data_IF_712150776369
#
_entry.id   IF_712150776369
#
_cell.length_a   1.000
_cell.length_b   1.000
_cell.length_c   1.000
_cell.angle_alpha   90.00
_cell.angle_beta   90.00
_cell.angle_gamma   90.00
#
_symmetry.space_group_name_H-M   'P 1'
#
loop_
_entity.id
_entity.type
_entity.pdbx_description
1 polymer ?
#
# COMPACT_ATOMS: atom_id res chain seq x y z
N UNK A 1 -9.86 -6.21 6.39
CA UNK A 1 -9.66 -6.98 5.99
C UNK A 1 -10.82 -8.05 5.27
N UNK A 2 -10.88 -8.40 4.12
CA UNK A 2 -12.11 -9.09 3.48
C UNK A 2 -11.48 -10.75 3.20
N UNK A 3 -12.62 -11.61 3.12
CA UNK A 3 -12.83 -13.02 3.07
C UNK A 3 -11.58 -13.73 1.93
N UNK A 4 -11.85 -13.13 1.35
CA UNK A 4 -10.72 -13.91 -0.26
C UNK A 4 -9.03 -13.23 0.35
N UNK A 5 -9.17 -12.54 1.73
CA UNK A 5 -7.18 -12.38 1.66
C UNK A 5 -7.37 -13.47 3.32
N UNK A 6 -8.04 -13.40 3.90
CA UNK A 6 -7.94 -14.97 4.77
C UNK A 6 -7.37 -15.82 4.02
N UNK A 7 -8.31 -15.94 3.16
CA UNK A 7 -8.47 -17.80 2.40
C UNK A 7 -6.88 -17.55 1.73
N UNK A 8 -6.68 -16.31 1.19
CA UNK A 8 -4.97 -16.68 0.88
C UNK A 8 -3.61 -16.46 1.65
N UNK A 9 -4.40 -16.16 3.14
CA UNK A 9 -3.38 -16.51 4.31
C UNK A 9 -2.93 -17.95 4.70
N UNK A 10 -4.42 -18.06 4.90
CA UNK A 10 -4.93 -19.54 4.96
C UNK A 10 -3.88 -20.49 4.44
N UNK A 11 -3.93 -20.39 3.05
CA UNK A 11 -3.28 -20.86 1.91
C UNK A 11 -1.33 -20.68 1.97
N UNK A 12 -1.07 -19.60 2.31
CA UNK A 12 0.66 -19.67 3.32
C UNK A 12 0.50 -20.15 3.94
N UNK A 13 0.14 -20.07 5.25
CA UNK A 13 -0.25 -20.69 6.38
C UNK A 13 0.31 -22.26 5.88
N UNK A 14 -0.35 -22.96 5.52
CA UNK A 14 -0.75 -24.37 5.72
C UNK A 14 0.70 -24.67 4.12
N UNK A 15 0.83 -24.30 3.67
CA UNK A 15 2.33 -24.39 2.40
C UNK A 15 3.92 -23.76 3.15
N UNK A 16 3.91 -22.65 3.66
CA UNK A 16 4.89 -22.21 4.43
C UNK A 16 5.35 -22.33 5.41
N UNK A 17 4.42 -21.65 6.38
CA UNK A 17 4.60 -21.64 7.51
C UNK A 17 4.52 -22.49 8.84
N UNK A 18 3.07 -23.57 8.11
CA UNK A 18 2.95 -24.72 9.09
C UNK A 18 4.17 -25.43 9.32
N UNK A 19 4.60 -26.06 8.28
CA UNK A 19 5.80 -26.73 7.76
C UNK A 19 7.07 -27.00 8.65
N UNK A 20 7.25 -25.75 9.00
CA UNK A 20 8.71 -24.91 9.70
C UNK A 20 8.47 -24.99 11.12
N UNK A 21 6.66 -23.99 11.45
CA UNK A 21 6.45 -24.41 12.86
C UNK A 21 6.36 -25.69 13.41
N UNK A 22 6.12 -26.87 12.56
CA UNK A 22 6.02 -28.32 13.21
C UNK A 22 7.42 -28.56 14.01
N UNK A 23 8.28 -28.51 13.29
CA UNK A 23 9.72 -28.23 13.03
C UNK A 23 10.63 -27.79 14.23
N UNK A 24 10.45 -26.16 14.32
CA UNK A 24 11.14 -25.83 15.84
C UNK A 24 9.95 -23.98 15.66
N UNK A 25 10.52 -23.15 16.87
CA UNK A 25 9.35 -21.75 16.71
C UNK A 25 9.88 -21.08 16.11
N UNK A 26 8.58 -20.69 15.74
CA UNK A 26 8.96 -18.91 14.43
C UNK A 26 8.53 -18.10 14.72
N UNK A 27 9.18 -17.14 14.49
CA UNK A 27 8.76 -16.01 14.95
C UNK A 27 8.19 -14.86 13.84
N UNK A 28 6.91 -14.58 13.87
CA UNK A 28 5.74 -13.62 12.81
C UNK A 28 5.64 -12.17 13.32
N UNK A 29 5.87 -11.46 12.16
CA UNK A 29 5.99 -9.94 11.93
C UNK A 29 4.58 -9.84 10.90
N UNK A 30 3.50 -9.31 11.62
CA UNK A 30 2.45 -8.51 10.76
C UNK A 30 2.60 -7.03 10.46
N UNK A 31 2.32 -6.50 9.64
CA UNK A 31 2.41 -4.92 9.12
C UNK A 31 1.13 -4.76 8.64
N UNK A 32 0.57 -3.25 9.28
CA UNK A 32 -0.20 -3.20 9.12
C UNK A 32 -1.63 -4.17 10.09
N UNK A 33 -1.12 -4.32 11.08
CA UNK A 33 -1.89 -5.10 12.11
C UNK A 33 -3.74 -5.04 12.33
N UNK A 34 -3.48 -3.52 12.74
CA UNK A 34 -4.87 -3.46 13.37
C UNK A 34 -6.08 -3.62 12.65
N UNK A 35 -6.73 -4.54 13.80
CA UNK A 35 -8.27 -4.85 13.24
C UNK A 35 -9.21 -4.04 13.75
N UNK A 36 -10.44 -3.39 12.28
CA UNK A 36 -11.15 -2.45 12.97
C UNK A 36 -12.50 -3.67 12.97
N UNK A 37 -13.36 -2.70 14.25
CA UNK A 37 -14.66 -3.39 14.43
C UNK A 37 -14.64 -5.02 14.54
N UNK A 38 -15.58 -5.52 14.14
CA UNK A 38 -15.63 -7.37 14.38
C UNK A 38 -15.08 -8.11 13.46
N UNK A 39 -14.33 -7.42 12.19
CA UNK A 39 -13.05 -7.82 11.36
C UNK A 39 -12.28 -9.22 11.79
N UNK A 40 -12.20 -10.10 11.15
CA UNK A 40 -10.99 -10.91 11.48
C UNK A 40 -9.60 -10.42 11.44
N UNK A 41 -8.95 -11.05 11.70
CA UNK A 41 -7.41 -10.73 11.85
C UNK A 41 -6.92 -12.01 11.19
N UNK A 42 -5.51 -11.61 10.88
CA UNK A 42 -4.33 -12.56 10.69
C UNK A 42 -3.75 -14.07 11.57
N UNK A 43 -3.91 -13.28 12.87
CA UNK A 43 -3.67 -14.20 14.16
C UNK A 43 -4.40 -15.13 14.39
N UNK A 44 -5.49 -14.98 13.88
CA UNK A 44 -6.68 -16.48 14.32
C UNK A 44 -6.14 -17.81 13.19
N UNK A 45 -5.58 -16.95 12.23
CA UNK A 45 -4.77 -18.58 11.35
C UNK A 45 -3.95 -19.37 11.41
N UNK A 46 -2.80 -18.37 12.39
CA UNK A 46 -1.87 -19.36 13.35
C UNK A 46 -1.86 -19.45 14.72
N UNK A 47 -3.01 -19.65 14.61
CA UNK A 47 -2.95 -20.38 16.63
C UNK A 47 -2.34 -21.39 16.76
N UNK A 48 -1.27 -21.58 17.10
CA UNK A 48 -0.45 -22.65 17.12
C UNK A 48 1.18 -22.06 18.27
N UNK A 49 1.03 -23.06 19.36
CA UNK A 49 1.86 -23.02 20.49
C UNK A 49 3.41 -22.36 19.96
N UNK A 50 3.92 -23.02 18.58
CA UNK A 50 5.42 -22.64 18.45
C UNK A 50 5.53 -21.25 17.88
N UNK A 51 3.97 -20.35 17.32
CA UNK A 51 4.03 -19.16 16.91
C UNK A 51 4.21 -17.67 18.31
N UNK A 52 4.90 -17.25 17.77
CA UNK A 52 5.51 -15.88 18.13
C UNK A 52 4.93 -14.82 17.38
N UNK A 53 3.84 -14.40 17.46
CA UNK A 53 3.57 -13.24 16.41
C UNK A 53 3.43 -11.87 17.11
N UNK A 54 3.83 -11.13 16.09
CA UNK A 54 3.99 -9.62 16.89
C UNK A 54 3.54 -8.80 15.45
N UNK A 55 1.84 -7.95 16.19
CA UNK A 55 1.68 -6.77 15.23
C UNK A 55 1.92 -5.59 15.36
N UNK A 56 2.39 -5.08 14.16
CA UNK A 56 2.93 -3.90 13.88
C UNK A 56 1.56 -2.97 13.28
N UNK A 57 1.41 -1.75 13.32
CA UNK A 57 0.46 -0.84 13.16
C UNK A 57 0.70 0.79 13.61
N UNK A 58 0.10 1.64 12.70
CA UNK A 58 0.59 3.15 13.46
C UNK A 58 0.19 3.38 14.39
N UNK A 59 -1.46 2.95 14.36
CA UNK A 59 -1.83 3.26 15.71
C UNK A 59 -2.39 1.77 16.27
N UNK A 60 -2.31 2.58 17.97
CA UNK A 60 -2.27 1.37 18.98
C UNK A 60 -3.91 1.04 18.55
N UNK A 61 -4.44 -0.86 19.11
CA UNK A 61 -5.52 -1.09 18.50
C UNK A 61 -5.85 -2.64 18.79
N UNK A 62 -6.65 -3.25 18.68
CA UNK A 62 -7.03 -4.64 18.65
C UNK A 62 -5.88 -5.34 17.34
N UNK A 63 -5.04 -6.60 17.77
CA UNK A 63 -4.24 -7.14 17.22
C UNK A 63 -3.15 -6.04 17.18
N UNK A 64 -2.45 -5.40 17.80
CA UNK A 64 -1.30 -4.48 17.86
C UNK A 64 -0.82 -4.80 18.94
N UNK A 65 0.56 -5.27 18.82
CA UNK A 65 1.74 -5.30 19.83
C UNK A 65 2.56 -4.16 19.64
N UNK A 66 3.06 -3.72 18.93
CA UNK A 66 3.85 -2.54 18.49
C UNK A 66 3.56 -1.16 17.60
N UNK A 67 3.69 -0.56 18.22
CA UNK A 67 3.43 0.90 17.18
C UNK A 67 4.96 1.64 17.40
N UNK A 68 5.01 1.77 15.82
CA UNK A 68 6.30 2.36 15.49
C UNK A 68 6.78 3.75 15.77
N UNK A 69 7.73 4.40 16.19
CA UNK A 69 8.06 5.60 16.12
C UNK A 69 7.83 6.72 14.62
N UNK A 70 8.35 6.01 13.96
CA UNK A 70 8.13 6.25 12.61
C UNK A 70 7.44 5.42 11.68
N UNK A 71 6.81 5.89 11.00
CA UNK A 71 5.51 4.88 9.82
C UNK A 71 6.10 3.49 9.08
N UNK A 72 7.13 4.25 8.58
CA UNK A 72 8.14 3.09 7.32
C UNK A 72 9.33 2.73 7.80
N UNK A 73 9.80 3.18 9.08
CA UNK A 73 11.15 2.82 9.88
C UNK A 73 11.48 2.18 10.90
N UNK A 74 11.30 0.99 11.17
CA UNK A 74 11.20 0.41 12.78
C UNK A 74 12.29 0.32 13.35
N UNK A 75 12.81 1.40 14.02
CA UNK A 75 14.06 1.57 14.70
C UNK A 75 13.38 0.32 15.95
N UNK A 76 13.15 -0.13 16.46
CA UNK A 76 12.30 -0.98 17.63
C UNK A 76 12.39 -2.34 17.18
N UNK A 77 12.43 -2.58 15.72
CA UNK A 77 13.02 -3.92 15.19
C UNK A 77 14.28 -3.89 14.65
N UNK A 78 15.04 -4.99 15.34
CA UNK A 78 16.55 -5.31 15.01
C UNK A 78 16.30 -5.87 13.68
N UNK A 79 17.65 -5.97 12.94
CA UNK A 79 17.48 -6.91 11.82
C UNK A 79 17.73 -8.57 12.00
N UNK A 80 17.35 -9.04 11.38
CA UNK A 80 17.36 -10.67 10.79
C UNK A 80 16.52 -11.31 12.03
N UNK A 81 15.26 -10.89 12.79
CA UNK A 81 14.77 -10.95 13.97
C UNK A 81 13.56 -12.03 13.98
N UNK A 82 12.82 -11.80 12.22
CA UNK A 82 11.56 -12.67 12.22
C UNK A 82 12.16 -13.84 10.88
N UNK A 83 11.16 -15.06 10.96
CA UNK A 83 11.05 -16.08 9.97
C UNK A 83 10.10 -15.83 8.83
N UNK A 84 8.94 -15.21 9.14
CA UNK A 84 7.96 -14.38 8.86
C UNK A 84 7.61 -13.01 8.64
N UNK A 85 7.27 -12.58 7.89
CA UNK A 85 6.78 -11.14 7.40
C UNK A 85 5.31 -11.37 6.62
N UNK A 86 4.25 -10.74 7.32
CA UNK A 86 3.25 -11.00 6.86
C UNK A 86 2.30 -9.56 6.77
N UNK A 87 1.93 -9.22 5.66
CA UNK A 87 0.75 -7.87 5.15
C UNK A 87 -0.26 -8.11 4.47
N UNK A 88 -1.16 -7.40 4.64
CA UNK A 88 -2.40 -7.48 4.05
C UNK A 88 -3.54 -6.00 3.72
N UNK A 89 -3.83 -5.77 2.51
CA UNK A 89 -4.20 -4.39 2.36
C UNK A 89 -3.73 -3.44 2.79
N UNK A 90 -2.28 -3.30 3.26
CA UNK A 90 -2.02 -2.13 3.47
C UNK A 90 -0.72 -1.25 3.06
N UNK A 91 -0.54 -1.56 1.53
CA UNK A 91 0.58 -1.39 0.99
C UNK A 91 -0.11 -0.23 -0.03
N UNK A 92 -1.34 -0.32 -0.60
CA UNK A 92 -2.48 0.40 -1.35
C UNK A 92 -2.12 1.81 -0.72
N UNK A 93 -1.91 1.85 0.67
CA UNK A 93 -2.51 3.35 1.74
C UNK A 93 -1.02 3.55 2.04
N UNK A 94 -0.17 3.08 1.51
CA UNK A 94 1.09 3.31 2.37
C UNK A 94 1.89 4.11 0.72
N UNK A 95 2.42 5.71 1.14
CA UNK A 95 2.68 6.55 0.25
C UNK A 95 4.53 5.62 -0.27
N UNK A 96 5.23 5.37 0.65
CA UNK A 96 6.96 4.67 0.67
C UNK A 96 6.39 3.14 0.63
N UNK A 97 5.60 2.42 0.27
CA UNK A 97 5.52 0.95 0.01
C UNK A 97 7.32 0.45 -0.34
N UNK A 98 8.05 0.93 -0.67
CA UNK A 98 9.24 0.80 -1.34
C UNK A 98 10.40 0.53 0.24
N UNK A 99 9.84 1.60 0.75
CA UNK A 99 10.95 1.75 2.07
C UNK A 99 9.87 0.88 3.35
N UNK A 100 9.03 0.31 3.30
CA UNK A 100 8.36 -0.63 3.92
C UNK A 100 8.90 -1.97 3.48
N UNK A 101 8.71 -2.35 2.22
CA UNK A 101 9.57 -3.50 1.70
C UNK A 101 11.39 -3.87 2.08
N UNK A 102 11.66 -2.61 1.77
CA UNK A 102 12.91 -2.63 2.52
C UNK A 102 13.54 -3.08 3.67
N UNK A 103 12.15 -2.47 4.89
CA UNK A 103 12.42 -2.57 6.14
C UNK A 103 11.70 -3.90 6.40
N UNK A 104 11.01 -4.60 5.96
CA UNK A 104 10.86 -6.14 5.79
C UNK A 104 11.82 -6.85 5.40
N UNK A 105 12.58 -7.21 4.34
CA UNK A 105 13.57 -7.38 3.96
C UNK A 105 14.44 -7.32 5.21
N UNK A 106 14.79 -6.00 5.94
CA UNK A 106 15.71 -6.13 6.74
C UNK A 106 15.29 -6.35 7.73
N UNK A 107 14.50 -6.61 8.53
CA UNK A 107 13.94 -7.37 9.80
C UNK A 107 13.58 -8.71 9.67
N UNK A 108 13.64 -9.40 8.71
CA UNK A 108 13.72 -10.90 7.96
C UNK A 108 14.95 -11.46 8.58
N UNK A 109 14.99 -12.50 8.84
CA UNK A 109 16.60 -13.50 9.07
C UNK A 109 17.16 -13.92 7.41
N UNK A 110 18.03 -14.22 7.19
CA UNK A 110 18.51 -14.83 5.98
C UNK A 110 17.74 -16.06 6.26
N UNK A 111 17.14 -16.54 5.06
CA UNK A 111 15.95 -17.66 4.50
C UNK A 111 14.25 -17.08 4.93
N UNK A 112 14.45 -16.25 5.63
CA UNK A 112 13.16 -15.78 5.96
C UNK A 112 11.86 -15.49 4.96
N UNK A 113 10.65 -15.40 5.23
CA UNK A 113 10.00 -15.15 3.86
C UNK A 113 8.93 -14.44 4.37
N UNK A 114 8.29 -13.25 3.10
CA UNK A 114 7.95 -12.43 3.40
C UNK A 114 6.36 -13.04 2.41
N UNK A 115 5.36 -12.72 2.73
CA UNK A 115 4.14 -12.38 2.08
C UNK A 115 3.22 -10.69 2.05
N UNK A 116 2.63 -10.23 1.01
CA UNK A 116 3.00 -9.13 0.78
C UNK A 116 0.95 -9.53 0.14
N UNK A 117 -0.12 -9.17 0.46
CA UNK A 117 -1.19 -9.17 -0.45
C UNK A 117 -2.06 -8.04 -0.44
N UNK A 118 -2.21 -6.89 -1.61
CA UNK A 118 -2.33 -5.52 -1.90
C UNK A 118 -3.28 -5.41 -3.37
N UNK A 119 -4.17 -5.15 -2.94
CA UNK A 119 -5.31 -4.94 -4.45
C UNK A 119 -4.52 -4.70 -5.90
N UNK A 120 -4.31 -5.19 -6.83
CA UNK A 120 -4.16 -5.00 -7.85
C UNK A 120 -5.11 -4.16 -9.18
N UNK A 121 -6.47 -4.34 -8.67
CA UNK A 121 -7.44 -3.47 -9.54
C UNK A 121 -8.72 -2.62 -8.31
N UNK A 122 -9.78 -2.05 -8.61
CA UNK A 122 -10.68 -2.12 -8.06
C UNK A 122 -10.56 0.01 -7.79
N UNK A 123 -11.74 0.60 -7.12
CA UNK A 123 -12.22 1.78 -7.10
C UNK A 123 -10.92 2.50 -6.09
N UNK A 124 -11.26 3.73 -5.85
CA UNK A 124 -10.82 4.67 -5.62
C UNK A 124 -11.31 4.62 -3.64
N UNK A 125 -10.57 4.09 -2.67
CA UNK A 125 -11.07 3.31 -1.43
C UNK A 125 -9.95 4.33 0.01
N UNK A 126 -9.84 5.36 0.29
CA UNK A 126 -9.05 5.80 1.03
C UNK A 126 -9.14 5.82 2.46
N UNK A 127 -7.67 5.07 2.95
CA UNK A 127 -7.76 4.96 4.36
C UNK A 127 -6.48 5.50 4.92
N UNK A 128 -5.76 6.99 5.17
CA UNK A 128 -6.16 7.78 4.78
C UNK A 128 -5.75 8.40 3.29
N UNK A 129 -4.72 7.48 2.77
CA UNK A 129 -4.63 7.30 1.41
C UNK A 129 -4.98 6.27 0.96
N UNK A 130 -4.76 6.36 -0.79
CA UNK A 130 -5.28 5.20 -1.86
C UNK A 130 -4.56 5.74 -2.70
N UNK A 131 -2.89 5.19 -2.77
CA UNK A 131 -1.72 5.48 -3.59
C UNK A 131 -1.59 4.54 -4.56
N UNK A 132 -1.76 3.23 -4.18
CA UNK A 132 -1.27 2.22 -6.04
C UNK A 132 -2.44 0.97 -5.89
N UNK A 133 -1.96 0.17 -6.96
CA UNK A 133 -2.96 -0.93 -7.25
C UNK A 133 -1.24 -1.52 -7.81
N UNK A 134 -0.99 -3.18 -7.38
CA UNK A 134 -0.11 -3.19 -7.92
C UNK A 134 -0.21 -4.48 -8.37
N UNK A 135 0.56 -3.95 -9.89
CA UNK A 135 0.47 -5.03 -11.29
C UNK A 135 1.33 -6.51 -10.95
N UNK A 136 1.32 -7.14 -11.88
CA UNK A 136 2.05 -8.55 -11.62
C UNK A 136 3.61 -8.39 -11.78
N UNK A 137 3.88 -7.43 -12.22
CA UNK A 137 5.20 -7.18 -12.61
C UNK A 137 5.72 -6.44 -11.61
N UNK A 138 4.93 -5.55 -10.75
CA UNK A 138 5.66 -4.48 -9.50
C UNK A 138 6.51 -5.46 -8.56
N UNK A 139 5.98 -6.75 -8.18
CA UNK A 139 6.42 -7.49 -7.10
C UNK A 139 8.35 -7.73 -7.28
N UNK A 140 8.18 -8.50 -9.09
CA UNK A 140 9.63 -8.88 -9.49
C UNK A 140 10.33 -7.52 -9.42
N UNK A 141 10.17 -6.25 -9.82
CA UNK A 141 11.13 -5.18 -9.82
C UNK A 141 10.92 -4.33 -8.69
N UNK A 142 10.12 -4.97 -7.59
CA UNK A 142 10.51 -4.25 -6.06
C UNK A 142 11.02 -5.38 -5.25
N UNK A 143 11.15 -7.01 -5.50
CA UNK A 143 12.07 -7.77 -5.14
C UNK A 143 14.12 -7.23 -5.78
N UNK A 144 13.47 -7.34 -6.73
CA UNK A 144 14.85 -6.68 -7.39
C UNK A 144 15.81 -5.18 -6.89
N UNK A 145 15.02 -4.30 -7.05
CA UNK A 145 15.24 -3.43 -6.27
C UNK A 145 15.63 -3.42 -5.14
N UNK A 146 15.06 -4.39 -4.09
CA UNK A 146 15.48 -4.51 -2.87
C UNK A 146 16.24 -5.52 -2.39
N UNK A 147 16.70 -5.86 -3.79
CA UNK A 147 17.97 -7.32 -3.31
C UNK A 147 17.76 -8.62 -2.53
N UNK A 148 16.46 -8.55 -2.54
CA UNK A 148 15.35 -9.92 -2.02
C UNK A 148 14.80 -10.94 -3.35
N UNK A 149 14.84 -12.21 -3.05
CA UNK A 149 14.14 -13.01 -3.98
C UNK A 149 12.56 -13.26 -4.21
N UNK A 150 12.51 -13.29 -5.53
CA UNK A 150 11.11 -13.10 -5.53
C UNK A 150 10.97 -14.76 -5.65
N UNK A 151 10.06 -15.19 -4.73
CA UNK A 151 9.68 -16.82 -4.68
C UNK A 151 8.38 -17.57 -5.63
N UNK A 152 7.53 -16.42 -5.48
CA UNK A 152 6.11 -16.69 -5.83
C UNK A 152 5.29 -15.48 -5.87
N UNK A 153 4.51 -15.45 -7.31
CA UNK A 153 3.36 -14.40 -7.71
C UNK A 153 2.25 -14.42 -8.07
N UNK A 154 1.18 -13.91 -7.26
CA UNK A 154 0.12 -14.74 -7.63
C UNK A 154 -1.04 -13.09 -7.89
N UNK A 155 -1.76 -12.89 -8.96
CA UNK A 155 -2.77 -11.85 -9.69
C UNK A 155 -4.22 -12.55 -10.11
N UNK A 156 -4.82 -11.86 -8.62
CA UNK A 156 -6.57 -12.56 -8.60
C UNK A 156 -7.28 -12.21 -10.23
N UNK A 157 -7.38 -12.91 -10.66
CA UNK A 157 -8.70 -12.83 -11.38
C UNK A 157 -10.01 -12.71 -11.21
N UNK A 158 -10.79 -11.62 -11.87
CA UNK A 158 -11.69 -11.01 -11.29
C UNK A 158 -12.98 -12.15 -10.86
N UNK A 159 -12.76 -13.22 -10.88
CA UNK A 159 -13.75 -14.58 -10.92
C UNK A 159 -15.33 -13.93 -11.17
N UNK A 160 -15.74 -14.64 -9.85
CA UNK A 160 -17.62 -14.48 -9.56
C UNK A 160 -18.11 -13.31 -9.09
N UNK A 161 -17.78 -11.73 -8.74
CA UNK A 161 -17.60 -10.57 -7.86
C UNK A 161 -19.02 -10.32 -7.59
N UNK A 162 -20.09 -11.38 -8.18
CA UNK A 162 -21.41 -11.42 -7.30
C UNK A 162 -21.87 -12.30 -6.00
N UNK A 163 -21.42 -13.42 -6.28
CA UNK A 163 -20.58 -14.38 -4.93
C UNK A 163 -19.65 -13.61 -4.38
N UNK A 164 -18.29 -13.37 -4.82
CA UNK A 164 -17.60 -12.97 -3.96
C UNK A 164 -17.02 -11.68 -3.85
N UNK A 165 -18.07 -10.15 -3.45
CA UNK A 165 -17.13 -9.16 -4.01
C UNK A 165 -16.24 -8.66 -3.96
N UNK A 166 -15.10 -8.84 -2.84
CA UNK A 166 -13.83 -8.82 -2.67
C UNK A 166 -13.23 -8.89 -3.93
N UNK A 167 -13.38 -9.99 -4.73
CA UNK A 167 -12.63 -10.35 -6.27
C UNK A 167 -12.74 -8.99 -7.33
N UNK A 168 -13.17 -7.75 -6.28
CA UNK A 168 -13.29 -6.68 -7.71
C UNK A 168 -11.36 -5.98 -7.24
N UNK A 169 -11.03 -6.22 -6.08
CA UNK A 169 -9.76 -5.52 -5.88
C UNK A 169 -8.60 -6.52 -6.68
N UNK A 170 -8.78 -7.91 -7.11
CA UNK A 170 -7.95 -8.38 -8.16
C UNK A 170 -6.46 -8.32 -7.26
N UNK A 171 -6.70 -9.18 -6.12
CA UNK A 171 -5.90 -9.10 -5.20
C UNK A 171 -4.13 -9.62 -6.09
N UNK A 172 -3.21 -8.85 -5.93
CA UNK A 172 -1.77 -9.01 -6.33
C UNK A 172 -0.90 -9.44 -5.58
N UNK A 173 -0.44 -10.91 -5.01
CA UNK A 173 0.40 -10.91 -3.92
C UNK A 173 1.75 -11.26 -4.31
N UNK A 174 2.73 -11.20 -3.42
CA UNK A 174 4.11 -11.63 -3.60
C UNK A 174 4.67 -12.61 -2.47
N UNK A 175 5.14 -13.45 -2.81
CA UNK A 175 6.25 -14.48 -1.59
C UNK A 175 7.59 -14.30 -2.12
N UNK A 176 8.17 -13.55 -0.95
CA UNK A 176 9.62 -12.81 -1.30
C UNK A 176 10.58 -13.36 -0.30
N UNK A 177 11.68 -13.54 -0.41
CA UNK A 177 12.56 -14.91 0.56
C UNK A 177 13.75 -13.93 0.80
N UNK A 178 14.29 -13.28 1.97
CA UNK A 178 15.49 -13.49 2.26
C UNK A 178 16.37 -13.94 1.44
N UNK A 179 17.67 -13.47 0.77
CA UNK A 179 18.71 -14.20 0.76
C UNK A 179 19.10 -14.74 1.67
N UNK A 180 20.26 -16.07 1.32
CA UNK A 180 21.39 -16.92 2.58
C UNK A 180 22.41 -16.59 2.27
N UNK A 181 23.29 -15.86 2.45
CA UNK A 181 24.69 -15.54 1.72
C UNK A 181 25.88 -16.42 2.77
N UNK A 182 26.73 -17.06 2.00
CA UNK A 182 28.05 -17.35 2.54
C UNK A 182 29.16 -16.43 2.76
N UNK A 183 28.76 -15.46 1.91
CA UNK A 183 30.13 -14.41 1.95
C UNK A 183 29.01 -13.04 2.86
N UNK A 184 30.01 -13.03 4.00
CA UNK A 184 29.53 -11.90 4.20
C UNK A 184 29.19 -10.21 3.83
N UNK A 185 30.52 -10.38 2.38
CA UNK A 185 30.24 -9.06 1.61
C UNK A 185 28.94 -9.03 1.04
N UNK A 186 28.33 -9.92 0.54
CA UNK A 186 26.87 -10.01 -0.18
C UNK A 186 26.26 -9.56 1.14
N UNK A 187 26.12 -10.23 2.39
CA UNK A 187 25.60 -9.64 3.01
C UNK A 187 25.37 -8.51 3.66
N UNK A 188 26.60 -7.30 3.33
CA UNK A 188 26.98 -6.34 4.17
C UNK A 188 26.32 -5.10 2.94
N UNK A 189 26.67 -5.73 1.39
CA UNK A 189 25.85 -4.98 0.22
C UNK A 189 24.38 -5.20 0.41
N UNK A 190 23.67 -5.84 0.80
CA UNK A 190 22.05 -5.71 0.47
C UNK A 190 22.43 -5.25 2.37
N UNK A 191 22.53 -5.16 3.19
CA UNK A 191 22.58 -3.89 4.45
C UNK A 191 22.45 -2.92 3.79
N UNK A 192 23.76 -2.38 3.11
CA UNK A 192 23.83 -1.42 2.82
C UNK A 192 22.80 -0.45 1.40
N UNK A 193 22.28 -0.87 0.86
CA UNK A 193 21.49 -1.56 -0.41
C UNK A 193 19.48 -1.22 0.63
N UNK A 194 19.71 -2.07 1.96
CA UNK A 194 18.71 -1.65 2.54
C UNK A 194 18.26 -0.19 3.20
N UNK A 195 19.68 0.21 3.59
CA UNK A 195 19.73 1.44 4.37
C UNK A 195 19.52 2.51 3.57
N UNK A 196 20.19 2.26 2.60
CA UNK A 196 19.93 3.50 1.68
C UNK A 196 18.69 3.66 1.12
N UNK A 197 18.26 2.49 0.88
CA UNK A 197 16.48 2.83 0.63
C UNK A 197 15.67 3.77 1.77
N UNK A 198 16.19 3.45 3.04
CA UNK A 198 15.58 3.61 4.09
C UNK A 198 15.69 5.03 4.34
N UNK A 199 17.09 5.53 3.99
CA UNK A 199 17.45 7.05 3.64
C UNK A 199 17.05 7.43 3.22
N UNK A 200 15.46 7.58 2.45
CA UNK A 200 14.94 8.12 1.62
C UNK A 200 13.49 8.27 2.36
N UNK A 201 13.15 7.84 3.27
CA UNK A 201 12.12 7.83 4.11
C UNK A 201 11.95 9.22 4.42
N UNK A 202 10.73 9.95 3.92
CA UNK A 202 10.15 10.73 5.10
C UNK A 202 8.93 10.70 5.87
N UNK A 203 8.97 11.37 7.27
CA UNK A 203 8.11 11.06 8.34
C UNK A 203 6.72 11.86 8.34
N UNK A 204 6.56 12.49 7.01
CA UNK A 204 4.92 13.42 6.53
C UNK A 204 4.45 12.26 5.60
N UNK A 205 2.92 11.89 6.00
CA UNK A 205 2.34 11.06 5.48
C UNK A 205 1.44 12.12 4.25
N UNK A 206 1.63 12.49 2.77
CA UNK A 206 0.93 13.49 2.38
C UNK A 206 -0.43 13.70 2.32
N UNK A 207 -1.08 15.27 2.76
CA UNK A 207 -2.20 15.19 2.92
C UNK A 207 -3.24 15.12 1.82
N UNK A 208 -4.49 14.65 1.57
CA UNK A 208 -5.48 13.63 0.72
C UNK A 208 -6.36 15.39 0.12
N UNK A 209 -5.67 16.53 0.66
CA UNK A 209 -6.46 18.12 0.09
C UNK A 209 -6.49 18.09 -1.05
N UNK A 210 -6.90 17.54 -2.42
CA UNK A 210 -6.77 17.34 -3.71
C UNK A 210 -8.47 17.31 -4.14
N UNK A 211 -8.79 18.73 -4.21
CA UNK A 211 -10.18 19.34 -4.42
C UNK A 211 -10.56 19.02 -6.00
N UNK A 212 -10.21 18.04 -6.42
CA UNK A 212 -10.65 17.17 -8.17
C UNK A 212 -10.04 18.27 -8.91
N UNK A 213 -10.37 17.76 -9.89
CA UNK A 213 -9.28 17.65 -11.39
C UNK A 213 -8.98 19.39 -11.92
N UNK A 214 -7.79 19.25 -12.28
CA UNK A 214 -7.44 20.62 -12.25
C UNK A 214 -7.59 20.59 -13.35
N UNK A 215 -7.23 22.27 -13.51
CA UNK A 215 -7.59 23.07 -15.49
C UNK A 215 -6.99 22.26 -16.38
N UNK A 216 -6.49 21.54 -16.33
CA UNK A 216 -5.60 21.02 -17.69
C UNK A 216 -6.82 20.03 -18.06
N UNK A 217 -7.10 18.63 -17.06
CA UNK A 217 -8.01 17.55 -17.17
C UNK A 217 -9.03 18.15 -17.50
N UNK A 218 -10.02 19.16 -16.42
CA UNK A 218 -10.81 19.63 -16.97
C UNK A 218 -11.26 20.15 -18.64
N UNK A 219 -10.16 21.07 -19.11
CA UNK A 219 -10.48 20.98 -20.34
C UNK A 219 -10.40 19.67 -21.29
N UNK A 220 -9.22 19.36 -21.11
CA UNK A 220 -9.48 17.85 -21.92
C UNK A 220 -10.58 17.28 -21.61
N UNK A 221 -11.27 16.75 -20.42
CA UNK A 221 -12.80 16.11 -20.69
C UNK A 221 -13.52 17.30 -21.37
N UNK A 222 -13.46 18.03 -21.26
CA UNK A 222 -14.70 18.97 -22.07
C UNK A 222 -14.58 19.25 -23.83
N UNK A 223 -13.18 18.84 -24.29
CA UNK A 223 -13.38 18.68 -25.95
C UNK A 223 -13.10 17.21 -25.59
N UNK A 224 -12.41 16.22 -25.33
CA UNK A 224 -12.59 14.81 -25.80
C UNK A 224 -13.55 14.51 -26.00
N UNK A 225 -13.54 13.47 -27.52
CA UNK A 225 -14.39 13.25 -28.00
C UNK A 225 -15.25 12.09 -27.36
N UNK A 226 -14.62 10.91 -26.66
CA UNK A 226 -14.91 9.86 -26.09
C UNK A 226 -15.43 9.86 -24.94
N UNK A 227 -15.32 11.17 -23.95
CA UNK A 227 -15.88 10.89 -23.09
C UNK A 227 -17.18 11.60 -22.76
N UNK A 228 -18.33 10.73 -22.51
CA UNK A 228 -19.75 11.16 -21.75
C UNK A 228 -19.54 12.94 -21.53
N UNK A 229 -19.89 14.01 -22.35
CA UNK A 229 -20.33 15.34 -21.87
C UNK A 229 -20.91 15.55 -20.12
N UNK A 230 -20.37 14.87 -19.45
CA UNK A 230 -20.44 15.23 -18.02
C UNK A 230 -22.02 16.19 -18.09
N UNK A 231 -23.11 15.81 -17.88
CA UNK A 231 -24.52 16.31 -17.86
C UNK A 231 -24.56 17.59 -16.33
N UNK A 232 -23.77 18.85 -16.93
CA UNK A 232 -23.83 19.45 -15.90
C UNK A 232 -22.49 20.64 -16.10
N UNK A 233 -20.91 20.41 -16.43
CA UNK A 233 -19.95 20.76 -16.75
C UNK A 233 -20.17 21.62 -17.73
N UNK A 234 -20.98 21.84 -18.94
CA UNK A 234 -21.51 22.85 -19.85
C UNK A 234 -21.77 23.79 -19.08
N UNK A 235 -22.58 23.60 -18.46
CA UNK A 235 -23.62 24.67 -17.56
C UNK A 235 -22.79 25.40 -16.65
N UNK A 236 -22.14 24.59 -15.99
CA UNK A 236 -21.18 25.21 -14.70
C UNK A 236 -20.14 25.72 -15.52
N UNK A 237 -19.31 25.48 -16.64
CA UNK A 237 -18.52 26.47 -17.23
C UNK A 237 -18.97 27.53 -18.04
N UNK A 238 -20.46 27.70 -18.54
CA UNK A 238 -21.10 28.58 -18.87
C UNK A 238 -21.37 29.81 -17.93
N UNK A 239 -22.08 29.07 -16.60
CA UNK A 239 -21.96 30.21 -15.75
C UNK A 239 -20.59 30.74 -15.22
N UNK A 240 -19.70 30.50 -15.38
CA UNK A 240 -17.85 30.55 -14.59
C UNK A 240 -17.32 31.79 -15.63
N UNK A 241 -17.87 31.62 -16.95
CA UNK A 241 -17.42 32.53 -18.33
C UNK A 241 -18.60 33.60 -18.05
N UNK A 242 -19.89 33.20 -17.50
CA UNK A 242 -21.42 34.61 -17.62
C UNK A 242 -20.33 35.60 -16.06
N UNK A 243 -19.90 34.86 -15.39
CA UNK A 243 -19.25 35.59 -14.21
C UNK A 243 -18.05 36.43 -14.51
N UNK A 244 -17.02 35.92 -14.91
CA UNK A 244 -16.19 36.85 -15.86
C UNK A 244 -16.32 37.47 -16.56
N UNK A 245 -17.38 37.10 -17.59
CA UNK A 245 -17.79 38.44 -18.57
C UNK A 245 -18.24 39.88 -17.26
N UNK A 246 -18.96 39.23 -16.38
CA UNK A 246 -19.82 40.67 -15.80
C UNK A 246 -19.06 40.92 -15.02
N UNK A 247 -17.64 40.49 -14.57
CA UNK A 247 -16.93 40.66 -13.37
C UNK A 247 -15.87 42.17 -14.35
N UNK A 248 -15.67 41.45 -15.96
CA UNK A 248 -14.59 42.86 -16.42
C UNK A 248 -15.50 43.90 -16.89
N UNK A 249 -17.07 43.32 -17.00
CA UNK A 249 -18.17 44.47 -17.54
C UNK A 249 -18.00 45.60 -16.07
N UNK A 250 -18.22 44.97 -14.96
CA UNK A 250 -18.27 46.10 -13.81
C UNK A 250 -17.01 46.69 -13.55
N UNK A 251 -15.47 46.12 -13.72
CA UNK A 251 -14.53 47.19 -13.68
C UNK A 251 -14.31 47.90 -14.71
N UNK A 252 -15.29 47.81 -16.16
CA UNK A 252 -14.97 48.86 -17.33
C UNK A 252 -16.17 49.71 -16.54
N UNK A 253 -16.70 49.85 -15.83
CA UNK A 253 -17.90 50.88 -15.31
C UNK A 253 -17.36 51.89 -14.14
N UNK A 254 -16.89 50.93 -13.45
CA UNK A 254 -16.25 51.59 -11.98
C UNK A 254 -14.75 52.73 -12.03
N UNK A 255 -14.18 52.78 -13.32
CA UNK A 255 -12.74 54.04 -13.88
C UNK A 255 -13.65 55.21 -13.97
N UNK A 256 -13.11 56.20 -12.52
CA UNK A 256 -13.50 57.52 -12.37
C UNK A 256 -13.44 58.29 -13.72
N UNK A 257 -14.10 59.00 -14.32
CA UNK A 257 -13.89 60.00 -15.05
C UNK A 257 -12.91 60.90 -14.73
N UNK A 258 -11.80 61.12 -15.68
CA UNK A 258 -10.78 62.13 -15.37
C UNK A 258 -11.57 63.13 -16.44
N UNK A 259 -12.06 64.21 -15.44
CA UNK A 259 -12.26 65.37 -16.28
C UNK A 259 -11.44 66.77 -16.01
N UNK A 260 -11.20 67.57 -17.08
CA UNK A 260 -10.05 68.18 -16.78
C UNK A 260 -9.98 69.56 -16.09
#
# INVERSE_FOLDING_TARGET
MHRTSLSKMEAFWETYMLPECERSPIRVLEIGSKCYDDHPSYRQVMDHENVSYCGLDLEAGRNVDLVPGHPFVWKELGSNQFDFCISGQTFEHNPMFWVTFAEIARVLRPGGIALVIAPGSGAVHRYPLDCWRFYPDAWSSLCHYCGIELVETYFENHGNRRSEPSLMWCDSCVIARKPTFEDASQQAALDHRLNAISATATFDVPSADYSGDGPCFVSYESTAPYHRKRKGLIAAVSRLAKQLKRYTRGVRKSAPSRAA
#
